data_IF_541962209801
#
_entry.id   IF_541962209801
#
_cell.length_a   1.000
_cell.length_b   1.000
_cell.length_c   1.000
_cell.angle_alpha   90.00
_cell.angle_beta   90.00
_cell.angle_gamma   90.00
#
_symmetry.space_group_name_H-M   'P 1'
#
loop_
_entity.id
_entity.type
_entity.pdbx_description
1 polymer ?
#
# COMPACT_ATOMS: atom_id res chain seq x y z
N UNK A 1 -13.39 15.36 -17.04
CA UNK A 1 -14.76 15.26 -15.56
C UNK A 1 -14.63 16.90 -14.78
N UNK A 2 -15.81 16.90 -14.88
CA UNK A 2 -16.33 17.85 -13.59
C UNK A 2 -15.09 17.33 -12.16
N UNK A 3 -15.21 18.03 -11.17
CA UNK A 3 -14.77 17.78 -10.05
C UNK A 3 -15.31 16.80 -9.87
N UNK A 4 -17.00 17.02 -9.53
CA UNK A 4 -17.82 15.84 -8.81
C UNK A 4 -18.07 14.87 -9.58
N UNK A 5 -17.72 14.70 -10.64
CA UNK A 5 -17.72 13.37 -11.74
C UNK A 5 -15.95 12.66 -10.87
N UNK A 6 -14.97 13.44 -11.07
CA UNK A 6 -14.05 12.58 -10.60
C UNK A 6 -13.83 12.08 -8.83
N UNK A 7 -14.29 12.76 -8.32
CA UNK A 7 -14.56 12.78 -6.73
C UNK A 7 -15.51 11.70 -6.81
N UNK A 8 -16.79 11.45 -7.62
CA UNK A 8 -17.75 10.45 -7.70
C UNK A 8 -17.11 9.25 -7.85
N UNK A 9 -15.81 8.97 -8.92
CA UNK A 9 -15.73 8.13 -9.50
C UNK A 9 -14.48 7.64 -8.64
N UNK A 10 -13.73 7.96 -7.82
CA UNK A 10 -12.65 7.87 -7.05
C UNK A 10 -13.25 7.43 -5.26
N UNK A 11 -14.14 7.87 -5.52
CA UNK A 11 -15.60 7.35 -4.22
C UNK A 11 -15.78 5.62 -4.31
N UNK A 12 -15.77 5.63 -5.50
CA UNK A 12 -16.60 4.28 -5.88
C UNK A 12 -15.35 3.63 -6.05
N UNK A 13 -14.41 4.08 -6.33
CA UNK A 13 -12.85 3.05 -6.59
C UNK A 13 -12.51 2.82 -4.95
N UNK A 14 -12.23 4.05 -4.34
CA UNK A 14 -12.37 4.08 -2.85
C UNK A 14 -13.01 2.64 -2.18
N UNK A 15 -14.37 2.29 -2.40
CA UNK A 15 -15.50 2.14 -1.60
C UNK A 15 -14.98 0.34 -2.66
N UNK A 16 -14.84 0.23 -3.35
CA UNK A 16 -14.19 -1.32 -4.02
C UNK A 16 -12.73 -1.67 -3.57
N UNK A 17 -11.36 -0.74 -3.18
CA UNK A 17 -10.73 -1.05 -2.73
C UNK A 17 -10.84 -1.87 -1.35
N UNK A 18 -11.60 -1.23 -0.39
CA UNK A 18 -12.10 -1.48 1.20
C UNK A 18 -12.42 -2.57 0.96
N UNK A 19 -13.66 -2.75 -0.15
CA UNK A 19 -14.04 -4.54 -0.17
C UNK A 19 -14.25 -5.63 -1.22
N UNK A 20 -12.68 -5.61 -1.81
CA UNK A 20 -12.05 -6.40 -2.54
C UNK A 20 -11.12 -7.93 -1.56
N UNK A 21 -11.70 -8.52 -2.10
CA UNK A 21 -10.97 -9.94 -1.48
C UNK A 21 -10.02 -10.93 -2.16
N UNK A 22 -10.34 -10.95 -3.64
CA UNK A 22 -9.75 -11.19 -4.19
C UNK A 22 -8.72 -10.77 -5.03
N UNK A 23 -7.55 -11.03 -4.42
CA UNK A 23 -6.18 -10.01 -4.73
C UNK A 23 -5.21 -11.58 -5.41
N UNK A 24 -6.03 -11.94 -6.19
CA UNK A 24 -4.97 -13.46 -7.26
C UNK A 24 -5.13 -12.21 -8.14
N UNK A 25 -3.76 -13.20 -8.65
CA UNK A 25 -3.22 -12.86 -9.76
C UNK A 25 -3.21 -13.57 -11.01
N UNK A 26 -2.38 -14.61 -11.90
CA UNK A 26 -3.11 -15.30 -13.32
C UNK A 26 -3.93 -16.53 -12.06
N UNK A 27 -5.30 -16.50 -12.43
CA UNK A 27 -6.30 -18.10 -12.28
C UNK A 27 -5.77 -18.17 -13.36
N UNK A 28 -5.32 -20.21 -12.89
CA UNK A 28 -5.38 -20.65 -13.93
C UNK A 28 -6.60 -21.20 -14.65
N UNK A 29 -6.87 -20.83 -16.31
CA UNK A 29 -7.76 -21.14 -17.15
C UNK A 29 -8.90 -20.28 -17.19
N UNK A 30 -8.68 -18.95 -16.23
CA UNK A 30 -9.83 -18.03 -16.25
C UNK A 30 -8.70 -16.97 -16.56
N UNK A 31 -7.63 -17.07 -16.37
CA UNK A 31 -6.57 -15.59 -17.13
C UNK A 31 -6.17 -14.86 -15.77
N UNK A 32 -5.84 -13.75 -15.94
CA UNK A 32 -5.37 -12.18 -15.06
C UNK A 32 -6.86 -12.09 -14.13
N UNK A 33 -6.48 -12.18 -12.63
CA UNK A 33 -7.64 -11.44 -12.10
C UNK A 33 -7.34 -9.86 -12.40
N UNK A 34 -5.95 -9.95 -11.09
CA UNK A 34 -5.30 -8.44 -11.24
C UNK A 34 -6.00 -7.49 -10.70
N UNK A 35 -6.73 -7.65 -9.97
CA UNK A 35 -7.83 -6.58 -9.26
C UNK A 35 -6.67 -5.61 -8.47
N UNK A 36 -5.82 -5.75 -7.88
CA UNK A 36 -4.90 -4.76 -7.27
C UNK A 36 -4.28 -4.00 -8.17
N UNK A 37 -3.47 -4.63 -9.00
CA UNK A 37 -3.12 -3.89 -10.23
C UNK A 37 -3.89 -2.75 -10.78
N UNK A 38 -4.79 -3.39 -11.13
CA UNK A 38 -5.92 -2.43 -11.75
C UNK A 38 -6.62 -1.35 -11.03
N UNK A 39 -6.45 -1.41 -9.28
CA UNK A 39 -6.68 -0.38 -8.48
C UNK A 39 -5.56 0.55 -8.65
N UNK A 40 -4.42 0.18 -8.68
CA UNK A 40 -2.72 0.27 -8.67
C UNK A 40 -3.15 1.53 -10.02
N UNK A 41 -3.36 1.30 -11.00
CA UNK A 41 -3.53 1.86 -11.80
C UNK A 41 -4.34 3.27 -12.01
N UNK A 42 -5.57 2.70 -12.07
CA UNK A 42 -6.71 3.46 -11.62
C UNK A 42 -6.82 4.68 -10.79
N UNK A 43 -6.50 4.40 -9.23
CA UNK A 43 -5.81 5.32 -8.23
C UNK A 43 -4.97 6.77 -9.11
N UNK A 44 -3.92 5.60 -9.60
CA UNK A 44 -2.78 6.95 -10.08
C UNK A 44 -3.44 7.78 -10.84
N UNK A 45 -4.10 7.42 -12.00
CA UNK A 45 -4.70 8.22 -12.69
C UNK A 45 -5.68 9.15 -12.43
N UNK A 46 -6.40 8.40 -11.60
CA UNK A 46 -7.53 9.80 -10.24
C UNK A 46 -6.72 10.52 -9.71
N UNK A 47 -5.07 10.04 -8.95
CA UNK A 47 -4.63 10.95 -8.21
C UNK A 47 -3.53 12.56 -9.01
N UNK A 48 -3.65 11.86 -10.48
CA UNK A 48 -2.49 12.95 -11.18
C UNK A 48 -4.37 14.28 -11.67
N UNK A 49 -5.28 13.94 -11.32
CA UNK A 49 -6.28 15.01 -11.44
C UNK A 49 -6.14 15.98 -10.55
N UNK A 50 -6.16 17.17 -11.10
CA UNK A 50 -5.81 18.46 -10.13
C UNK A 50 -6.98 19.27 -9.30
N UNK A 51 -8.24 18.36 -9.63
CA UNK A 51 -9.54 18.91 -9.61
C UNK A 51 -9.84 17.54 -7.97
N UNK A 52 -9.28 16.64 -8.16
CA UNK A 52 -9.75 15.67 -6.87
C UNK A 52 -9.18 16.41 -5.60
N UNK A 53 -10.61 16.00 -4.59
CA UNK A 53 -10.41 17.01 -3.37
C UNK A 53 -9.66 16.04 -2.79
N UNK A 54 -8.73 16.72 -1.64
CA UNK A 54 -7.67 16.63 -0.80
C UNK A 54 -8.23 15.67 0.17
N UNK A 55 -9.34 15.65 0.38
CA UNK A 55 -9.87 14.73 1.87
C UNK A 55 -9.53 13.14 1.31
N UNK A 56 -10.17 13.21 0.04
CA UNK A 56 -10.52 11.70 -0.99
C UNK A 56 -8.74 11.27 -1.47
N UNK A 57 -7.85 12.37 -1.56
CA UNK A 57 -6.57 11.85 -1.44
C UNK A 57 -5.75 11.39 -0.55
N UNK A 58 -6.35 11.96 0.90
CA UNK A 58 -5.88 10.93 2.27
C UNK A 58 -6.37 9.93 2.47
N UNK A 59 -8.18 9.76 2.19
CA UNK A 59 -9.12 8.38 2.15
C UNK A 59 -8.27 7.48 1.50
N UNK A 60 -7.79 7.91 -0.15
CA UNK A 60 -7.22 6.48 -0.95
C UNK A 60 -6.18 6.26 -0.57
N UNK A 61 -4.82 7.52 0.33
CA UNK A 61 -3.77 6.82 0.85
C UNK A 61 -3.73 5.80 1.74
N UNK A 62 -4.79 6.33 2.78
CA UNK A 62 -5.00 5.28 3.94
C UNK A 62 -5.34 3.79 3.51
N UNK A 63 -6.09 3.78 2.25
CA UNK A 63 -6.82 2.54 1.87
C UNK A 63 -5.92 1.80 0.97
N UNK A 64 -4.83 2.72 0.37
CA UNK A 64 -4.05 1.55 -0.14
C UNK A 64 -3.08 1.09 0.76
N UNK A 65 -2.78 1.47 2.14
CA UNK A 65 -1.68 0.85 3.03
C UNK A 65 -2.40 -0.29 4.14
N UNK A 66 -3.78 0.01 4.19
CA UNK A 66 -4.79 -0.91 4.58
C UNK A 66 -4.77 -2.16 3.95
N UNK A 67 -4.47 -2.01 2.60
CA UNK A 67 -4.75 -2.84 1.35
C UNK A 67 -3.57 -3.80 1.64
N UNK A 68 -2.60 -3.18 1.26
CA UNK A 68 -1.13 -3.94 1.42
C UNK A 68 -1.30 -4.34 3.25
N UNK A 69 -1.86 -4.91 3.92
CA UNK A 69 -1.95 -5.35 4.81
C UNK A 69 -2.55 -6.44 4.80
N UNK A 70 -3.31 -7.22 3.96
CA UNK A 70 -4.31 -7.88 3.52
C UNK A 70 -3.82 -9.35 3.97
N UNK A 71 -4.49 -10.05 5.05
CA UNK A 71 -4.33 -11.66 5.59
C UNK A 71 -4.73 -12.48 5.08
N UNK A 72 -5.67 -12.93 4.11
CA UNK A 72 -6.16 -13.84 3.29
C UNK A 72 -5.43 -14.65 2.55
N UNK A 73 -4.17 -13.74 1.62
CA UNK A 73 -3.25 -14.46 0.52
C UNK A 73 -2.29 -13.10 0.35
N UNK A 74 -1.26 -13.65 -0.61
CA UNK A 74 -0.11 -12.94 -0.94
C UNK A 74 -0.48 -12.06 -2.06
N UNK A 75 0.37 -11.48 -2.00
CA UNK A 75 0.58 -10.40 -3.37
C UNK A 75 1.60 -10.89 -4.26
N UNK A 76 1.09 -11.58 -5.69
CA UNK A 76 2.05 -12.12 -6.22
C UNK A 76 2.12 -11.02 -7.81
N UNK A 77 2.92 -10.82 -8.93
CA UNK A 77 2.91 -10.27 -10.14
C UNK A 77 3.05 -9.14 -9.94
N UNK A 78 3.65 -8.99 -8.66
CA UNK A 78 4.36 -7.05 -8.87
C UNK A 78 3.53 -6.60 -8.66
N UNK A 79 1.78 -6.70 -7.86
CA UNK A 79 0.98 -6.38 -7.02
C UNK A 79 1.25 -5.31 -6.15
N UNK A 80 2.41 -5.68 -5.38
CA UNK A 80 3.36 -4.90 -4.15
C UNK A 80 4.00 -3.30 -5.32
N UNK A 81 4.31 -3.55 -6.09
CA UNK A 81 4.90 -2.67 -6.78
C UNK A 81 4.11 -1.87 -7.41
N UNK A 82 3.30 -2.41 -8.15
CA UNK A 82 2.44 -1.74 -8.68
C UNK A 82 1.09 -0.48 -7.66
N UNK A 83 1.09 -1.16 -6.06
CA UNK A 83 0.32 -0.22 -5.62
C UNK A 83 1.27 0.93 -4.64
N UNK A 84 2.72 0.86 -4.95
CA UNK A 84 3.54 1.99 -4.48
C UNK A 84 3.50 3.17 -5.44
N UNK A 85 3.08 2.86 -6.59
CA UNK A 85 2.79 4.08 -7.54
C UNK A 85 1.99 5.01 -7.12
N UNK A 86 0.54 4.77 -6.52
CA UNK A 86 0.26 5.86 -5.92
C UNK A 86 0.38 6.36 -5.05
N UNK A 87 0.99 5.85 -3.93
CA UNK A 87 1.64 6.19 -2.61
C UNK A 87 2.64 7.28 -3.25
N UNK A 88 3.61 7.06 -4.34
CA UNK A 88 4.51 7.91 -4.93
C UNK A 88 4.46 9.45 -5.55
N UNK A 89 3.27 9.09 -6.41
CA UNK A 89 2.26 10.47 -7.00
C UNK A 89 1.70 11.04 -5.82
N UNK A 90 1.19 10.62 -4.78
CA UNK A 90 0.40 11.56 -4.04
C UNK A 90 1.40 12.45 -2.88
N UNK A 91 3.16 11.80 -2.89
CA UNK A 91 4.12 12.56 -2.36
C UNK A 91 4.86 13.38 -2.70
N UNK A 92 4.74 13.24 -4.46
CA UNK A 92 4.83 14.30 -5.37
C UNK A 92 3.99 15.23 -5.42
N UNK A 93 3.25 14.76 -5.35
CA UNK A 93 1.94 16.36 -5.60
C UNK A 93 1.73 16.93 -4.49
N UNK A 94 1.60 16.49 -2.74
CA UNK A 94 1.80 17.31 -1.17
C UNK A 94 2.63 17.44 -0.39
N UNK A 95 3.84 16.93 -1.22
CA UNK A 95 5.02 16.90 0.01
C UNK A 95 4.36 16.45 1.51
N UNK A 96 3.91 16.04 1.60
CA UNK A 96 3.25 15.79 2.91
C UNK A 96 3.28 14.43 3.13
N UNK A 97 3.94 13.56 3.94
CA UNK A 97 4.56 12.18 4.15
C UNK A 97 3.90 11.57 5.88
N UNK A 98 3.21 12.80 6.24
CA UNK A 98 2.97 12.08 8.33
C UNK A 98 2.05 11.62 7.90
N UNK A 99 1.26 11.95 7.28
CA UNK A 99 -0.36 10.78 7.59
C UNK A 99 0.30 9.19 7.22
N UNK A 100 1.23 9.18 5.92
CA UNK A 100 1.57 8.04 5.75
C UNK A 100 2.19 7.45 6.29
N UNK A 101 3.27 8.32 7.18
CA UNK A 101 4.40 8.03 7.88
C UNK A 101 3.91 7.44 9.49
N UNK A 102 2.36 8.07 9.95
CA UNK A 102 1.79 7.60 11.09
C UNK A 102 1.14 6.36 10.83
N UNK A 103 0.53 6.36 9.85
CA UNK A 103 -0.13 4.99 9.89
C UNK A 103 0.96 3.73 9.18
N UNK A 104 1.73 3.90 8.52
CA UNK A 104 3.03 2.72 8.77
C UNK A 104 3.63 2.47 10.10
N UNK A 105 3.40 3.90 11.10
CA UNK A 105 4.35 3.22 12.71
C UNK A 105 3.24 2.51 13.72
N UNK A 106 1.71 2.88 13.06
CA UNK A 106 0.82 2.17 13.63
C UNK A 106 0.85 0.72 12.76
N UNK A 107 0.72 0.32 11.68
CA UNK A 107 0.64 -1.07 11.36
C UNK A 107 1.92 -1.92 11.77
N UNK A 108 3.13 -1.69 11.98
CA UNK A 108 4.35 -1.68 12.40
C UNK A 108 4.44 -2.66 13.86
N UNK A 109 3.39 -1.30 14.50
CA UNK A 109 3.31 -1.21 15.89
C UNK A 109 2.14 -2.67 16.41
N UNK A 110 1.31 -2.94 15.57
CA UNK A 110 -0.01 -3.96 15.91
C UNK A 110 0.66 -5.31 15.22
N UNK A 111 1.90 -5.48 14.18
CA UNK A 111 2.39 -6.23 14.09
C UNK A 111 3.88 -6.81 14.68
N UNK A 112 4.58 -5.77 15.05
CA UNK A 112 5.53 -5.85 16.29
C UNK A 112 5.08 -6.59 17.55
N UNK A 113 4.00 -6.61 17.76
CA UNK A 113 3.21 -6.94 19.26
C UNK A 113 3.17 -8.20 19.16
N UNK A 114 2.53 -8.80 17.86
CA UNK A 114 1.83 -10.16 17.51
C UNK A 114 2.78 -11.28 16.41
N UNK A 115 4.14 -11.63 17.02
CA UNK A 115 4.71 -12.88 16.08
C UNK A 115 4.55 -14.27 16.71
N UNK A 116 3.55 -14.97 16.04
CA UNK A 116 3.13 -16.39 16.13
C UNK A 116 3.47 -16.99 14.88
N UNK A 117 4.25 -17.95 15.44
CA UNK A 117 5.14 -18.98 14.32
C UNK A 117 4.02 -19.70 13.95
N UNK A 118 3.02 -19.37 14.73
CA UNK A 118 1.66 -20.82 14.29
C UNK A 118 0.65 -20.46 13.76
N UNK A 119 0.43 -18.85 13.11
CA UNK A 119 -0.46 -18.20 12.52
C UNK A 119 -0.51 -17.91 11.75
N UNK A 120 -0.94 -18.43 10.17
CA UNK A 120 -0.38 -18.38 9.10
C UNK A 120 -1.33 -16.66 8.35
N UNK A 121 -2.66 -16.41 8.88
CA UNK A 121 -2.98 -15.24 8.27
C UNK A 121 -2.09 -14.01 9.04
N UNK A 122 -1.81 -14.29 10.48
CA UNK A 122 -0.65 -13.11 10.92
C UNK A 122 0.87 -13.17 9.96
N UNK A 123 1.25 -14.08 9.39
CA UNK A 123 2.27 -14.40 8.90
C UNK A 123 1.63 -13.88 7.58
N UNK A 124 0.91 -13.85 7.04
CA UNK A 124 0.83 -13.64 5.71
C UNK A 124 0.51 -11.99 5.30
N UNK A 125 0.08 -11.57 6.48
CA UNK A 125 -0.46 -10.25 7.02
C UNK A 125 1.29 -9.42 6.77
N UNK A 126 2.09 -10.07 7.87
CA UNK A 126 3.74 -9.32 8.03
C UNK A 126 3.92 -9.93 6.49
N UNK A 127 4.01 -10.35 5.93
CA UNK A 127 4.89 -10.67 4.64
C UNK A 127 4.34 -9.72 3.37
N UNK A 128 2.87 -9.25 3.21
CA UNK A 128 2.67 -8.29 2.27
C UNK A 128 2.90 -6.97 2.87
N UNK A 129 2.78 -6.76 3.85
CA UNK A 129 3.30 -5.45 4.70
C UNK A 129 4.58 -5.09 4.33
N UNK A 130 5.33 -6.31 4.96
CA UNK A 130 7.05 -6.17 4.51
C UNK A 130 7.31 -6.24 2.87
N UNK A 131 6.96 -6.86 2.10
CA UNK A 131 7.08 -6.54 0.69
C UNK A 131 6.57 -5.35 0.26
N UNK A 132 5.72 -4.57 0.57
CA UNK A 132 5.16 -3.09 0.23
C UNK A 132 6.24 -2.14 0.67
N UNK A 133 6.51 -2.19 1.50
CA UNK A 133 7.66 -1.40 2.74
C UNK A 133 8.77 -1.69 1.90
N UNK A 134 9.43 -2.60 0.99
CA UNK A 134 10.79 -3.20 0.16
C UNK A 134 10.66 -2.14 -0.64
N UNK A 135 9.33 -2.55 -1.73
CA UNK A 135 9.25 -1.81 -2.86
C UNK A 135 9.31 0.14 -2.22
N UNK A 136 8.39 0.18 -1.59
CA UNK A 136 8.68 1.99 -1.21
C UNK A 136 9.40 2.25 -1.30
N UNK A 137 10.79 1.69 0.06
CA UNK A 137 11.73 1.75 -0.14
C UNK A 137 12.71 1.90 -1.14
N UNK A 138 12.66 1.19 -2.15
CA UNK A 138 13.77 1.31 -3.05
C UNK A 138 12.96 2.70 -4.33
N UNK A 139 11.69 2.46 -4.62
CA UNK A 139 10.97 3.79 -4.62
C UNK A 139 11.48 4.74 -4.66
N UNK A 140 11.55 5.21 -3.66
CA UNK A 140 11.98 6.34 -2.70
C UNK A 140 13.45 6.79 -2.59
N UNK A 141 14.24 5.71 -2.78
CA UNK A 141 16.00 5.80 -2.75
C UNK A 141 16.15 6.05 -4.22
N UNK A 142 15.34 5.19 -4.83
CA UNK A 142 15.99 5.59 -6.85
C UNK A 142 15.54 6.78 -7.38
N UNK A 143 14.70 7.52 -6.67
CA UNK A 143 14.17 8.62 -6.75
C UNK A 143 15.39 9.69 -6.14
N UNK A 144 15.93 9.45 -5.43
CA UNK A 144 16.44 10.41 -3.76
C UNK A 144 15.21 11.20 -3.52
N UNK A 145 13.94 10.92 -2.29
CA UNK A 145 13.08 11.54 -2.18
C UNK A 145 12.78 11.02 -0.77
N UNK A 146 12.05 12.31 -0.38
CA UNK A 146 11.92 11.76 1.29
C UNK A 146 12.59 10.78 2.38
N UNK A 147 13.66 11.36 2.54
CA UNK A 147 14.55 10.64 3.53
C UNK A 147 13.99 10.51 5.18
N UNK A 148 13.30 11.30 5.41
CA UNK A 148 12.64 10.84 6.75
C UNK A 148 11.71 9.87 6.34
N UNK A 149 10.95 9.50 5.53
CA UNK A 149 10.28 8.38 5.30
C UNK A 149 11.00 7.05 5.16
N UNK A 150 12.22 7.25 3.93
CA UNK A 150 13.03 6.17 3.94
C UNK A 150 13.60 6.00 5.39
N UNK A 151 14.04 6.58 6.03
CA UNK A 151 14.29 6.29 7.67
C UNK A 151 13.69 5.40 8.27
N UNK A 152 12.23 5.92 7.94
CA UNK A 152 11.22 5.33 8.72
C UNK A 152 10.73 3.53 8.40
N UNK A 153 11.19 3.79 7.61
CA UNK A 153 10.75 2.38 6.39
C UNK A 153 11.85 1.43 6.94
N UNK A 154 13.03 2.03 6.95
CA UNK A 154 14.15 1.44 7.48
C UNK A 154 14.16 0.80 8.91
N UNK A 155 13.63 1.34 9.54
CA UNK A 155 13.57 1.31 10.86
C UNK A 155 12.21 0.09 11.05
N UNK A 156 11.18 0.49 10.17
CA UNK A 156 9.80 -0.28 10.56
C UNK A 156 10.55 -1.66 9.96
N UNK A 157 11.22 -1.97 8.54
CA UNK A 157 11.79 -3.16 8.43
C UNK A 157 12.83 -3.92 9.40
N UNK A 158 13.68 -3.50 10.04
CA UNK A 158 14.47 -4.04 11.53
C UNK A 158 13.63 -4.33 12.36
N UNK A 159 12.83 -3.47 12.76
CA UNK A 159 11.71 -4.06 14.06
C UNK A 159 10.68 -5.17 13.55
N UNK A 160 10.11 -5.53 12.30
CA UNK A 160 9.45 -6.14 11.69
C UNK A 160 10.61 -8.15 11.35
N UNK A 161 11.78 -7.42 11.72
CA UNK A 161 12.52 -8.52 11.22
C UNK A 161 13.30 -9.55 12.52
N UNK A 162 13.25 -8.43 13.73
CA UNK A 162 14.28 -8.58 14.92
C UNK A 162 14.11 -10.14 15.31
N UNK A 163 12.69 -10.82 15.03
CA UNK A 163 12.52 -12.23 15.58
C UNK A 163 13.91 -12.85 14.68
N UNK A 164 14.28 -12.90 13.78
CA UNK A 164 15.23 -13.32 12.59
C UNK A 164 16.74 -13.09 12.53
N UNK A 165 16.56 -12.15 13.59
CA UNK A 165 18.32 -11.52 14.02
C UNK A 165 18.69 -12.52 15.28
N UNK A 166 17.76 -13.41 16.37
CA UNK A 166 18.72 -13.86 17.37
C UNK A 166 18.43 -15.67 17.36
N UNK A 167 18.51 -16.23 15.89
CA UNK A 167 18.39 -17.53 15.65
C UNK A 167 20.04 -17.32 15.58
#
# INVERSE_FOLDING_TARGET
MSATEIDSSMNKLLDYVNREVDVRGLVEGKGWAHSIAHVADAITEGLKQSKLSKNLREELLLAIVEKMCFQNDSYLFEENERMVVPIITILQSEGNDYVLMKRIREKVAELCNVFPEDDEALLMYRFNFKQFLHSLYFHLEAKDQNEELRTLIKYSLRQLNEPYYHF
#
